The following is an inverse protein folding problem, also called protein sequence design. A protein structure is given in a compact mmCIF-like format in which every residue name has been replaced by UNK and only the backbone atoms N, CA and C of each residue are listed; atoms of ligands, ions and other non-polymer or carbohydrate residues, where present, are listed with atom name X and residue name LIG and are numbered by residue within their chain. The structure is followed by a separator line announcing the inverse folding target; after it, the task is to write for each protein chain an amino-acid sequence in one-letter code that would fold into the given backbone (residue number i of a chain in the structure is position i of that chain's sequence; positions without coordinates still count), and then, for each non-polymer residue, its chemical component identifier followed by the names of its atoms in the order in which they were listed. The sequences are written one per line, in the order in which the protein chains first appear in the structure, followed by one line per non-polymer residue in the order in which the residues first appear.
data_IF_101444390391
#
_entry.id   IF_101444390391
#
_cell.length_a   1.000
_cell.length_b   1.000
_cell.length_c   1.000
_cell.angle_alpha   90.00
_cell.angle_beta   90.00
_cell.angle_gamma   90.00
#
_symmetry.space_group_name_H-M   'P 1'
#
loop_
_entity.id
_entity.type
_entity.pdbx_description
1 polymer ?
#
# COMPACT_ATOMS: atom_id res chain seq x y z
N UNK A 1 -7.97 -2.66 -9.80
CA UNK A 1 -8.78 -2.25 -8.89
C UNK A 1 -8.02 -1.70 -7.71
N UNK A 2 -8.53 -0.50 -6.55
CA UNK A 2 -7.97 -0.58 -5.77
C UNK A 2 -9.19 -1.01 -4.51
N UNK A 3 -9.03 -1.74 -3.68
CA UNK A 3 -9.95 -2.90 -2.75
C UNK A 3 -9.67 -2.55 -1.52
N UNK A 4 -8.48 -2.18 -1.18
CA UNK A 4 -7.87 -1.89 0.29
C UNK A 4 -7.18 -0.49 1.01
N UNK A 5 -7.34 0.10 1.67
CA UNK A 5 -7.02 1.23 1.94
C UNK A 5 -6.73 1.12 3.46
N UNK A 6 -5.61 2.14 3.63
CA UNK A 6 -4.79 2.63 4.97
C UNK A 6 -4.70 3.67 4.98
N UNK A 7 -4.36 4.53 6.30
CA UNK A 7 -4.71 5.73 6.55
C UNK A 7 -2.79 5.77 7.53
N UNK A 8 -2.03 7.04 7.53
CA UNK A 8 -0.40 6.55 8.28
C UNK A 8 -0.14 7.59 8.96
N UNK A 9 -1.40 8.64 9.20
CA UNK A 9 -1.93 9.57 10.17
C UNK A 9 -1.26 11.15 9.05
N UNK A 10 -0.96 10.98 7.62
CA UNK A 10 -0.56 12.08 6.63
C UNK A 10 -1.21 11.35 5.52
N UNK A 11 -1.01 10.45 4.78
CA UNK A 11 -1.52 9.76 3.96
C UNK A 11 -2.17 8.83 3.59
N UNK A 12 -2.88 8.41 2.66
CA UNK A 12 -4.10 7.57 2.46
C UNK A 12 -3.08 6.59 1.51
N UNK A 13 -3.10 5.24 1.47
CA UNK A 13 -2.47 4.16 0.98
C UNK A 13 -3.46 3.58 0.71
N UNK A 14 -3.40 2.21 -0.54
CA UNK A 14 -4.07 1.74 -1.01
C UNK A 14 -3.37 0.42 -1.63
N UNK A 15 -3.60 -0.58 -2.04
CA UNK A 15 -3.49 -1.78 -2.97
C UNK A 15 -4.41 -2.10 -3.58
N UNK A 16 -4.15 -2.46 -4.94
CA UNK A 16 -4.67 -3.26 -6.36
C UNK A 16 -3.62 -4.08 -6.56
N UNK A 17 -4.21 -4.84 -8.04
CA UNK A 17 -3.56 -5.80 -8.55
C UNK A 17 -2.35 -5.69 -9.00
N UNK A 18 -2.11 -4.38 -9.28
CA UNK A 18 -0.53 -4.14 -9.83
C UNK A 18 0.56 -2.82 -8.69
N UNK A 19 -0.36 -3.00 -7.78
CA UNK A 19 0.61 -2.67 -6.40
C UNK A 19 -0.06 -1.81 -5.26
N UNK A 20 0.97 -1.19 -4.80
CA UNK A 20 0.84 -0.60 -3.38
C UNK A 20 0.73 1.42 -4.38
N UNK A 21 -0.78 2.23 -4.16
CA UNK A 21 -0.40 3.44 -4.56
C UNK A 21 -1.10 4.37 -3.11
N UNK A 22 -0.13 5.45 -3.14
CA UNK A 22 -1.29 6.30 -2.31
C UNK A 22 -2.10 7.72 -3.32
N UNK A 23 -2.79 8.41 -2.23
CA UNK A 23 -3.62 8.90 -2.40
C UNK A 23 -3.05 10.53 -2.48
N UNK A 24 -2.37 11.32 -4.07
CA UNK A 24 -1.96 12.35 -4.21
C UNK A 24 -2.44 13.56 -3.88
N UNK A 25 -2.14 14.68 -3.59
CA UNK A 25 -3.05 15.82 -3.36
C UNK A 25 -4.03 16.20 -4.67
N UNK A 26 -4.16 15.93 -5.27
CA UNK A 26 -5.37 16.20 -6.62
C UNK A 26 -6.62 14.89 -6.53
N UNK A 27 -6.40 14.74 -5.47
CA UNK A 27 -7.16 12.91 -5.35
C UNK A 27 -7.38 12.05 -5.92
N UNK A 28 -5.99 11.98 -6.74
CA UNK A 28 -5.85 10.59 -7.64
C UNK A 28 -4.79 9.80 -7.57
N UNK A 29 -5.08 8.74 -7.84
CA UNK A 29 -3.85 7.61 -6.77
C UNK A 29 -2.94 7.44 -7.59
N UNK A 30 -1.76 7.25 -7.01
CA UNK A 30 -0.52 7.32 -7.53
C UNK A 30 0.31 6.53 -7.05
N UNK A 31 1.21 5.71 -8.43
CA UNK A 31 1.21 4.44 -7.88
C UNK A 31 3.00 4.75 -7.24
N UNK A 32 2.94 3.88 -5.75
CA UNK A 32 3.89 3.84 -4.70
C UNK A 32 5.02 2.90 -4.67
N UNK A 33 4.65 2.31 -5.23
CA UNK A 33 5.68 0.11 -5.34
C UNK A 33 4.63 -0.34 -6.49
N UNK A 34 5.50 -1.08 -7.42
CA UNK A 34 4.98 -1.81 -8.51
C UNK A 34 5.18 -3.45 -7.44
N UNK A 35 5.16 -3.29 -6.68
CA UNK A 35 5.06 -5.06 -5.59
C UNK A 35 3.90 -5.26 -4.86
N UNK A 36 2.78 -5.98 -5.70
CA UNK A 36 1.69 -6.36 -5.42
C UNK A 36 2.07 -7.91 -5.12
N UNK A 37 1.69 -7.80 -3.61
CA UNK A 37 1.38 -9.04 -3.26
C UNK A 37 -0.01 -9.90 -3.77
N UNK A 38 -0.39 -10.18 -4.60
CA UNK A 38 -1.47 -11.01 -5.33
C UNK A 38 -2.50 -10.71 -4.21
N UNK A 39 -3.50 -11.88 -3.74
CA UNK A 39 -5.01 -11.58 -3.81
C UNK A 39 -4.64 -10.83 -1.97
N UNK A 40 -4.39 -9.68 -2.25
CA UNK A 40 -4.28 -8.46 -0.50
C UNK A 40 -5.75 -8.65 0.42
N UNK A 41 -5.50 -9.39 1.35
CA UNK A 41 -6.65 -9.64 2.39
C UNK A 41 -6.46 -8.52 3.22
N UNK A 42 -5.39 -7.87 3.59
CA UNK A 42 -5.46 -6.95 4.73
C UNK A 42 -4.00 -5.91 4.65
N UNK A 43 -4.63 -4.86 5.02
CA UNK A 43 -3.46 -3.74 5.32
C UNK A 43 -3.38 -2.99 6.33
N UNK A 44 -2.05 -2.55 6.58
CA UNK A 44 -1.99 -1.81 7.98
C UNK A 44 -0.45 -1.51 8.06
N UNK A 45 -0.57 0.25 8.60
CA UNK A 45 1.10 0.90 8.66
C UNK A 45 1.42 0.81 9.92
N UNK A 46 2.57 0.13 9.75
CA UNK A 46 3.56 0.38 11.65
C UNK A 46 5.09 0.79 11.32
N UNK A 47 5.49 1.40 12.25
CA UNK A 47 6.92 1.81 12.18
C UNK A 47 7.49 2.08 10.65
N UNK A 48 6.20 3.12 10.05
CA UNK A 48 6.83 3.88 8.89
C UNK A 48 7.02 3.09 7.76
N UNK A 49 6.00 1.80 7.28
CA UNK A 49 6.26 0.52 7.07
C UNK A 49 4.72 0.28 6.37
N UNK A 50 4.29 0.03 4.79
CA UNK A 50 3.13 -0.20 4.88
C UNK A 50 3.22 -2.11 4.38
N UNK A 51 2.36 -2.91 5.42
CA UNK A 51 2.27 -3.93 5.81
C UNK A 51 1.08 -4.54 4.29
N UNK A 52 1.05 -5.54 3.66
CA UNK A 52 0.21 -5.99 2.82
C UNK A 52 -0.05 -7.85 2.99
N UNK A 53 -0.90 -8.08 3.80
CA UNK A 53 -1.16 -9.60 4.20
C UNK A 53 -1.59 -10.15 2.52
N UNK A 54 -0.89 -11.40 2.58
CA UNK A 54 -1.94 -11.77 0.91
C UNK A 54 -2.20 -13.18 1.51
N UNK A 55 -3.27 -13.69 0.79
CA UNK A 55 -4.17 -14.98 1.20
C UNK A 55 -2.99 -16.36 0.37
N UNK A 56 -1.92 -17.13 1.20
CA UNK A 56 -1.21 -18.19 0.63
C UNK A 56 -0.16 -17.55 0.63
N UNK A 57 0.74 -16.31 0.64
CA UNK A 57 1.60 -15.38 -0.07
C UNK A 57 2.77 -15.06 1.34
N UNK A 58 1.81 -14.30 2.00
CA UNK A 58 2.37 -14.35 3.70
C UNK A 58 2.49 -12.99 3.61
N UNK A 59 3.54 -12.18 4.70
CA UNK A 59 2.74 -10.77 4.52
C UNK A 59 4.63 -10.16 4.09
N UNK A 60 4.02 -9.17 3.37
CA UNK A 60 5.57 -8.13 2.23
C UNK A 60 4.97 -6.91 3.37
N UNK A 61 6.04 -5.86 3.20
CA UNK A 61 6.23 -4.62 3.12
C UNK A 61 6.67 -3.85 2.67
N UNK A 62 6.58 -2.61 2.39
CA UNK A 62 7.47 -1.77 1.33
C UNK A 62 7.39 -0.09 2.83
N UNK A 63 9.01 -0.07 2.75
CA UNK A 63 9.08 1.19 3.49
C UNK A 63 8.12 2.23 2.92
N UNK A 64 7.79 3.20 3.64
CA UNK A 64 7.16 4.77 3.66
C UNK A 64 8.16 5.53 4.03
N UNK A 65 9.77 5.39 3.89
CA UNK A 65 10.84 6.39 4.06
C UNK A 65 10.93 7.05 2.71
N UNK A 66 10.66 8.22 2.71
CA UNK A 66 10.98 9.26 1.31
C UNK A 66 12.02 8.46 0.54
N UNK A 67 11.67 8.18 -0.47
CA UNK A 67 12.29 8.14 -2.35
C UNK A 67 12.73 9.53 -2.31
N UNK A 68 14.21 10.13 -2.14
CA UNK A 68 15.25 10.94 -2.00
C UNK A 68 15.03 10.93 -4.03
#
# INVERSE_FOLDING_TARGET
MINKLTFDGTEVYGTGDRGVYHLGDRGQWEQFSTEAPGSVVSLAVANGRLYSASAGQGIFYVSLAEQQ
#
